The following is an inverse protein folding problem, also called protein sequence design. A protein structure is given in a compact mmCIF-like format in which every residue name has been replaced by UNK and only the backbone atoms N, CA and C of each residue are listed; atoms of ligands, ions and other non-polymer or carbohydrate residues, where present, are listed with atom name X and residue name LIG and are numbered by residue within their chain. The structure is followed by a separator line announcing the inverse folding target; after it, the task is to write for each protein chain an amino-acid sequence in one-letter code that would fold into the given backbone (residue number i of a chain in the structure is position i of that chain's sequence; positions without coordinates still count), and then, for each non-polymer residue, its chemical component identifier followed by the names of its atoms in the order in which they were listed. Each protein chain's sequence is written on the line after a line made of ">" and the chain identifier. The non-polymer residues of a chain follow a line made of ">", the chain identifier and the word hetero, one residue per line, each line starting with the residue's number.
data_IF_368144011283
#
_entry.id   IF_368144011283
#
_cell.length_a   1.000
_cell.length_b   1.000
_cell.length_c   1.000
_cell.angle_alpha   90.00
_cell.angle_beta   90.00
_cell.angle_gamma   90.00
#
_symmetry.space_group_name_H-M   'P 1'
#
loop_
_entity.id
_entity.type
_entity.pdbx_description
1 polymer ?
#
# COMPACT_ATOMS: atom_id res chain seq x y z
N UNK A 1 2.55 -11.28 -24.64
CA UNK A 1 2.91 -10.33 -23.81
C UNK A 1 2.00 -10.77 -22.46
N UNK A 2 3.76 -10.28 -21.43
CA UNK A 2 3.63 -11.22 -19.87
C UNK A 2 2.71 -10.97 -19.34
N UNK A 3 2.54 -11.78 -18.50
CA UNK A 3 1.55 -11.57 -17.31
C UNK A 3 1.41 -9.88 -16.42
N UNK A 4 0.64 -9.27 -17.06
CA UNK A 4 0.81 -7.38 -16.26
C UNK A 4 -0.37 -7.34 -15.30
N UNK A 5 0.02 -6.46 -14.53
CA UNK A 5 -0.62 -6.36 -13.19
C UNK A 5 -1.82 -5.47 -13.51
N UNK A 6 -3.00 -5.36 -13.92
CA UNK A 6 -3.62 -4.43 -14.41
C UNK A 6 -3.80 -3.32 -13.81
N UNK A 7 -3.86 -3.62 -12.42
CA UNK A 7 -4.41 -2.95 -10.99
C UNK A 7 -3.21 -1.74 -10.88
N UNK A 8 -1.90 -1.95 -11.16
CA UNK A 8 -0.75 -1.08 -11.01
C UNK A 8 -0.02 -0.90 -12.61
N UNK A 9 -0.98 0.20 -13.20
CA UNK A 9 -0.40 0.52 -14.33
C UNK A 9 0.23 2.15 -14.11
N UNK A 10 1.22 2.09 -14.60
CA UNK A 10 1.59 4.01 -14.29
C UNK A 10 0.89 4.42 -15.18
N UNK A 11 1.12 5.72 -15.45
CA UNK A 11 -0.01 6.39 -16.46
C UNK A 11 1.06 6.60 -17.31
N UNK A 12 2.36 6.50 -17.95
CA UNK A 12 2.78 6.87 -18.95
C UNK A 12 2.62 5.22 -19.86
N UNK A 13 2.52 4.48 -19.01
CA UNK A 13 2.07 3.01 -20.08
C UNK A 13 0.18 3.38 -20.34
N UNK A 14 -0.59 3.67 -19.34
CA UNK A 14 -1.67 3.94 -19.74
C UNK A 14 -1.98 4.50 -20.99
N UNK A 15 -1.09 5.86 -21.46
CA UNK A 15 -1.44 6.79 -22.06
C UNK A 15 -0.75 6.55 -23.66
N UNK A 16 0.64 5.53 -23.81
CA UNK A 16 1.30 5.10 -24.58
C UNK A 16 0.39 3.32 -24.98
N UNK A 17 -0.26 2.95 -24.71
CA UNK A 17 -0.97 1.73 -24.77
C UNK A 17 -2.39 1.65 -24.70
N UNK A 18 -3.44 2.54 -23.66
CA UNK A 18 -4.49 2.58 -24.01
C UNK A 18 -5.29 3.80 -24.17
N UNK A 19 -4.61 4.52 -25.34
CA UNK A 19 -5.55 5.91 -25.48
C UNK A 19 -7.32 5.97 -25.41
N UNK A 20 -8.21 4.93 -25.36
CA UNK A 20 -9.30 5.33 -25.02
C UNK A 20 -9.34 5.71 -23.56
N UNK A 21 -8.65 4.55 -23.13
CA UNK A 21 -8.75 4.81 -21.60
C UNK A 21 -7.91 6.52 -20.80
N UNK A 22 -6.97 6.29 -21.26
CA UNK A 22 -6.02 7.58 -21.27
C UNK A 22 -7.17 8.82 -21.70
N UNK A 23 -7.77 9.23 -22.46
CA UNK A 23 -9.07 10.47 -23.01
C UNK A 23 -9.92 10.37 -21.61
N UNK A 24 -10.75 9.03 -21.27
CA UNK A 24 -11.92 8.99 -20.34
C UNK A 24 -11.11 9.61 -19.15
N UNK A 25 -10.13 9.48 -18.63
CA UNK A 25 -9.47 9.69 -17.62
C UNK A 25 -9.37 11.04 -17.21
N UNK A 26 -8.79 11.75 -18.89
CA UNK A 26 -8.63 13.13 -18.61
C UNK A 26 -10.05 13.73 -18.99
N UNK A 27 -11.01 13.43 -19.23
CA UNK A 27 -12.31 13.83 -19.94
C UNK A 27 -12.74 14.03 -18.59
N UNK A 28 -12.78 13.21 -17.33
CA UNK A 28 -13.49 13.14 -16.29
C UNK A 28 -13.00 13.51 -14.89
N UNK A 29 -13.72 13.84 -13.44
CA UNK A 29 -12.95 13.44 -12.57
C UNK A 29 -12.05 12.34 -11.44
N UNK A 30 -11.06 12.55 -12.08
CA UNK A 30 -9.92 11.12 -11.71
C UNK A 30 -9.32 11.53 -9.48
N UNK A 31 -9.53 10.32 -9.53
CA UNK A 31 -9.13 10.55 -7.68
C UNK A 31 -7.98 9.52 -7.57
N UNK A 32 -6.57 9.60 -6.62
CA UNK A 32 -5.44 8.78 -6.36
C UNK A 32 -5.73 8.98 -4.64
N UNK A 33 -5.52 7.79 -4.15
CA UNK A 33 -5.04 7.42 -3.09
C UNK A 33 -3.83 7.20 -2.54
N UNK A 34 -2.92 7.91 -1.59
CA UNK A 34 -1.46 7.76 -1.23
C UNK A 34 -1.77 6.99 -0.26
N UNK A 35 0.01 6.45 0.10
CA UNK A 35 -0.01 6.52 1.83
C UNK A 35 1.58 7.01 1.80
N UNK A 36 1.72 7.10 3.41
CA UNK A 36 3.20 7.01 3.76
C UNK A 36 3.87 6.28 2.75
N UNK A 37 5.42 7.07 2.23
CA UNK A 37 6.02 6.03 1.19
C UNK A 37 6.58 4.88 2.12
N UNK A 38 7.20 5.01 3.14
CA UNK A 38 7.46 4.07 4.26
C UNK A 38 6.55 2.68 4.62
N UNK A 39 5.22 3.00 5.09
CA UNK A 39 4.27 2.05 4.89
C UNK A 39 3.96 1.30 3.90
N UNK A 40 3.90 2.16 2.36
CA UNK A 40 3.88 1.43 1.32
C UNK A 40 4.81 0.28 1.29
N UNK A 41 6.15 0.92 1.22
CA UNK A 41 7.24 -0.31 1.20
C UNK A 41 7.08 -1.68 1.71
N UNK A 42 7.02 -1.30 3.40
CA UNK A 42 6.47 -2.35 4.25
C UNK A 42 5.74 -2.94 3.36
N UNK A 43 4.47 -2.45 3.36
CA UNK A 43 3.34 -3.67 2.31
C UNK A 43 3.73 -4.07 1.14
N UNK A 44 4.44 -3.28 0.51
CA UNK A 44 4.97 -4.04 -0.80
C UNK A 44 6.05 -5.42 -0.73
N UNK A 45 7.08 -5.41 0.75
CA UNK A 45 7.46 -6.55 0.87
C UNK A 45 6.85 -7.91 1.82
N UNK A 46 5.78 -7.33 2.45
CA UNK A 46 4.77 -8.15 2.92
C UNK A 46 3.88 -8.99 1.97
N UNK A 47 3.83 -8.18 0.86
CA UNK A 47 2.63 -8.71 -0.22
C UNK A 47 3.76 -9.59 -1.14
N UNK A 48 5.07 -9.18 -1.29
CA UNK A 48 6.03 -9.64 -2.00
C UNK A 48 6.26 -11.27 -1.50
N UNK A 49 6.52 -11.23 -0.57
CA UNK A 49 6.96 -12.55 0.33
C UNK A 49 5.41 -13.51 0.55
N UNK A 50 4.27 -13.36 0.26
CA UNK A 50 3.45 -13.95 0.08
C UNK A 50 3.40 -14.49 -1.00
N UNK A 51 3.12 -13.59 -2.28
CA UNK A 51 3.03 -14.11 -4.11
C UNK A 51 3.88 -14.63 -4.18
N UNK A 52 5.61 -14.54 -3.77
CA UNK A 52 6.49 -14.95 -4.68
C UNK A 52 7.04 -15.89 -4.31
N UNK A 53 7.35 -15.52 -2.83
CA UNK A 53 8.75 -16.64 -1.93
C UNK A 53 7.63 -17.60 -1.28
N UNK A 54 6.03 -17.58 -1.34
CA UNK A 54 5.57 -18.83 0.04
C UNK A 54 5.54 -18.36 0.96
N UNK A 55 5.75 -17.56 1.73
CA UNK A 55 5.28 -17.06 3.19
C UNK A 55 3.81 -17.35 3.81
N UNK A 56 3.24 -17.90 4.59
CA UNK A 56 2.30 -17.49 5.33
C UNK A 56 2.05 -16.60 5.90
N UNK A 57 0.96 -15.37 5.87
CA UNK A 57 0.89 -14.43 6.50
C UNK A 57 1.78 -13.89 7.85
N UNK A 58 1.48 -15.61 9.05
CA UNK A 58 1.36 -15.39 10.10
C UNK A 58 2.82 -15.55 10.27
N UNK A 59 3.77 -16.43 9.10
CA UNK A 59 5.47 -16.79 8.96
C UNK A 59 6.09 -15.99 8.49
N UNK A 60 5.93 -14.42 8.69
CA UNK A 60 6.43 -13.01 8.54
C UNK A 60 7.13 -12.88 9.59
N UNK A 61 8.75 -13.18 9.46
CA UNK A 61 9.23 -12.35 10.82
C UNK A 61 10.12 -11.07 10.56
N UNK A 62 10.80 -10.35 11.91
CA UNK A 62 11.05 -9.05 11.22
C UNK A 62 12.21 -9.53 9.98
N UNK A 63 13.42 -10.06 10.45
CA UNK A 63 14.49 -10.85 10.19
C UNK A 63 14.48 -10.74 8.54
N UNK A 64 12.66 -11.66 8.22
CA UNK A 64 12.42 -12.02 6.76
C UNK A 64 12.99 -10.51 5.97
N UNK A 65 11.59 -9.50 6.39
CA UNK A 65 11.65 -8.26 5.93
C UNK A 65 12.40 -7.74 5.88
N UNK A 66 13.49 -7.68 6.94
CA UNK A 66 15.22 -6.93 6.58
C UNK A 66 15.24 -7.74 5.46
N UNK A 67 15.74 -9.18 5.41
CA UNK A 67 16.35 -9.54 4.18
C UNK A 67 15.95 -9.05 2.94
N UNK A 68 14.52 -8.86 2.55
CA UNK A 68 13.63 -8.70 1.52
C UNK A 68 13.98 -7.33 1.33
N UNK A 69 14.24 -6.48 2.46
CA UNK A 69 14.17 -5.27 2.17
C UNK A 69 15.90 -4.77 1.46
N UNK A 70 16.99 -5.54 1.80
CA UNK A 70 18.33 -5.48 1.31
C UNK A 70 18.04 -6.33 -0.04
N UNK A 71 17.34 -7.24 -0.64
CA UNK A 71 17.16 -7.79 -1.79
C UNK A 71 16.55 -6.85 -2.84
N UNK A 72 15.49 -6.39 -2.31
CA UNK A 72 14.42 -5.37 -3.38
C UNK A 72 15.52 -3.95 -3.52
N UNK A 73 15.86 -3.64 -2.17
CA UNK A 73 16.91 -2.15 -2.89
C UNK A 73 17.99 -2.44 -3.69
N UNK A 74 18.64 -3.46 -3.68
CA UNK A 74 19.73 -4.04 -4.67
C UNK A 74 19.28 -4.53 -6.33
N UNK A 75 18.06 -4.58 -6.15
CA UNK A 75 17.33 -4.65 -7.36
C UNK A 75 16.69 -3.40 -8.30
N UNK A 76 15.87 -2.54 -7.05
CA UNK A 76 15.90 -1.09 -8.06
C UNK A 76 16.71 -0.26 -8.11
N UNK A 77 17.52 -0.29 -6.94
CA UNK A 77 19.11 0.79 -7.33
C UNK A 77 19.14 0.83 -8.48
N UNK A 78 19.35 -0.30 -9.33
CA UNK A 78 20.04 -0.26 -10.31
C UNK A 78 18.99 0.39 -11.44
N UNK A 79 17.69 0.56 -11.00
CA UNK A 79 16.10 0.85 -12.55
C UNK A 79 15.70 2.28 -12.20
N UNK A 80 15.57 2.67 -13.56
CA UNK A 80 15.08 3.95 -13.73
C UNK A 80 13.23 3.58 -13.45
N UNK A 81 12.51 2.21 -14.36
CA UNK A 81 11.33 2.46 -14.74
C UNK A 81 11.43 0.50 -14.63
N UNK A 82 10.20 -0.09 -13.95
CA UNK A 82 10.03 -1.31 -14.33
C UNK A 82 8.54 -1.70 -14.14
N UNK A 83 8.24 -3.29 -14.70
CA UNK A 83 6.36 -3.30 -14.96
C UNK A 83 6.73 -5.42 -14.19
N UNK A 84 7.82 -5.44 -13.52
CA UNK A 84 8.26 -6.89 -13.06
C UNK A 84 7.11 -7.09 -12.29
N UNK A 85 6.27 -7.98 -12.62
CA UNK A 85 5.23 -8.52 -11.84
C UNK A 85 5.85 -8.97 -10.18
N UNK A 86 6.68 -9.72 -10.11
CA UNK A 86 7.16 -9.28 -8.60
C UNK A 86 7.63 -8.04 -8.09
N UNK A 87 7.59 -6.98 -8.70
CA UNK A 87 8.43 -5.74 -8.08
C UNK A 87 7.41 -4.43 -8.10
N UNK A 88 6.28 -4.75 -9.36
CA UNK A 88 5.15 -3.58 -9.44
C UNK A 88 4.79 -2.84 -8.39
N UNK A 89 4.38 -3.58 -7.21
CA UNK A 89 4.00 -3.48 -5.97
C UNK A 89 5.37 -1.98 -5.06
N UNK A 90 6.22 -2.17 -5.71
CA UNK A 90 7.33 -1.18 -5.51
C UNK A 90 7.29 0.28 -5.88
N UNK A 91 6.91 0.44 -7.38
CA UNK A 91 6.65 1.69 -7.95
C UNK A 91 6.50 2.97 -7.52
N UNK A 92 6.63 3.78 -7.99
CA UNK A 92 6.79 5.09 -6.90
C UNK A 92 5.11 5.86 -7.66
N UNK A 93 4.21 6.08 -6.13
CA UNK A 93 2.89 6.59 -6.15
C UNK A 93 3.26 7.56 -7.37
N UNK A 94 3.96 8.18 -7.34
CA UNK A 94 4.23 9.50 -8.71
C UNK A 94 3.54 9.25 -9.67
N UNK A 95 4.36 8.10 -10.30
CA UNK A 95 4.17 7.40 -11.42
C UNK A 95 2.73 6.98 -11.75
N UNK A 96 1.95 7.18 -10.73
CA UNK A 96 0.12 7.07 -10.78
C UNK A 96 -0.68 8.37 -10.53
N UNK A 97 0.16 9.38 -10.34
CA UNK A 97 -0.25 10.33 -10.29
C UNK A 97 0.13 11.79 -11.28
N UNK A 98 1.38 11.84 -11.55
CA UNK A 98 1.81 13.06 -12.61
C UNK A 98 2.76 12.15 -13.59
N UNK A 99 2.52 13.27 -14.80
CA UNK A 99 3.13 12.28 -15.48
C UNK A 99 3.67 13.46 -16.67
N UNK A 100 5.17 13.22 -16.83
CA UNK A 100 5.83 15.42 -17.63
C UNK A 100 6.03 16.16 -16.63
N UNK A 101 5.83 15.39 -15.20
CA UNK A 101 6.16 16.37 -14.12
C UNK A 101 4.64 17.59 -14.06
N UNK A 102 3.88 17.39 -14.72
CA UNK A 102 2.66 17.46 -14.21
C UNK A 102 1.67 16.65 -13.64
N UNK A 103 0.63 16.90 -12.67
CA UNK A 103 -0.19 16.51 -12.01
C UNK A 103 -1.65 16.29 -12.84
N UNK A 104 -1.57 14.83 -13.19
CA UNK A 104 -2.86 14.03 -13.86
C UNK A 104 -4.07 13.88 -13.10
N UNK A 105 -3.97 13.48 -12.18
CA UNK A 105 -5.37 13.15 -11.49
C UNK A 105 -5.83 14.77 -11.03
N UNK A 106 -7.09 14.63 -11.09
CA UNK A 106 -8.35 15.39 -10.09
C UNK A 106 -7.71 15.86 -8.75
N UNK A 107 -7.56 14.94 -7.96
CA UNK A 107 -7.37 15.29 -6.48
C UNK A 107 -6.63 13.91 -6.05
N UNK A 108 -5.43 14.43 -4.74
CA UNK A 108 -4.82 13.12 -4.23
C UNK A 108 -5.20 13.24 -2.81
N UNK A 109 -5.97 11.79 -2.12
CA UNK A 109 -6.30 11.87 -1.13
C UNK A 109 -4.51 11.06 -0.24
N UNK A 110 -4.69 11.44 0.85
CA UNK A 110 -3.70 10.23 1.56
C UNK A 110 -4.76 9.43 2.33
N UNK A 111 -4.27 7.98 2.68
CA UNK A 111 -4.93 7.21 2.96
C UNK A 111 -5.69 7.08 4.26
N UNK A 112 -5.03 7.68 5.37
CA UNK A 112 -5.78 8.53 6.66
C UNK A 112 -6.45 8.92 6.08
N UNK A 113 -7.34 9.96 5.19
CA UNK A 113 -8.55 10.32 4.96
C UNK A 113 -9.46 10.23 3.98
N UNK A 114 -9.62 8.81 3.89
CA UNK A 114 -10.48 8.37 3.14
C UNK A 114 -11.90 8.39 3.49
N UNK A 115 -12.03 9.13 4.47
CA UNK A 115 -13.39 9.91 5.00
C UNK A 115 -13.40 11.29 3.58
N UNK A 116 -12.18 12.01 3.41
CA UNK A 116 -12.29 13.01 2.47
C UNK A 116 -12.84 12.01 1.45
N UNK A 117 -12.47 11.65 0.82
CA UNK A 117 -12.61 10.83 -0.50
C UNK A 117 -13.83 10.47 -0.73
N UNK A 118 -14.53 9.99 0.41
CA UNK A 118 -15.85 9.02 0.23
C UNK A 118 -16.58 10.81 0.13
N UNK A 119 -16.64 11.52 0.92
CA UNK A 119 -17.24 12.71 0.68
C UNK A 119 -17.15 13.16 -0.63
N UNK A 120 -16.11 13.56 -1.00
CA UNK A 120 -15.72 13.94 -2.58
C UNK A 120 -16.63 12.98 -3.71
N UNK A 121 -16.54 11.74 -3.65
CA UNK A 121 -16.87 11.09 -4.70
C UNK A 121 -18.26 11.14 -4.36
N UNK A 122 -19.55 11.32 -2.83
CA UNK A 122 -20.66 11.66 -3.25
C UNK A 122 -21.25 13.28 -3.67
N UNK A 123 -20.31 14.42 -3.59
CA UNK A 123 -20.20 15.14 -4.09
C UNK A 123 -20.22 15.14 -5.81
N UNK A 124 -19.38 14.16 -6.41
CA UNK A 124 -19.05 14.37 -7.73
C UNK A 124 -19.93 13.78 -8.37
N UNK A 125 -20.41 12.48 -8.00
CA UNK A 125 -20.86 11.51 -8.36
C UNK A 125 -22.45 10.88 -7.65
N UNK A 126 -22.96 12.02 -6.88
CA UNK A 126 -24.14 11.62 -5.91
C UNK A 126 -24.11 10.32 -5.33
N UNK A 127 -22.73 9.78 -5.00
CA UNK A 127 -22.76 8.26 -3.95
C UNK A 127 -22.99 8.77 -2.58
N UNK A 128 -24.35 8.73 -2.25
CA UNK A 128 -24.73 9.30 -0.93
C UNK A 128 -24.54 8.03 -0.07
N UNK A 129 -23.77 7.63 0.76
CA UNK A 129 -24.08 7.27 2.21
C UNK A 129 -24.73 6.21 2.06
N UNK A 130 -24.99 5.07 1.58
CA UNK A 130 -25.93 4.32 1.50
C UNK A 130 -24.75 2.60 2.25
N UNK A 131 -23.24 2.25 1.94
CA UNK A 131 -23.04 2.04 2.27
C UNK A 131 -21.79 1.86 3.24
N UNK A 132 -21.89 2.47 4.42
CA UNK A 132 -20.73 2.84 5.27
C UNK A 132 -20.76 1.91 6.03
N UNK A 133 -21.71 0.76 5.87
CA UNK A 133 -21.63 -0.09 6.85
C UNK A 133 -20.97 -1.57 6.11
N UNK A 134 -20.61 -1.32 5.09
CA UNK A 134 -20.17 -2.66 4.77
C UNK A 134 -18.64 -2.73 3.80
N UNK A 135 -18.44 -1.94 3.33
CA UNK A 135 -17.12 -1.26 2.34
C UNK A 135 -16.19 -0.89 3.62
N UNK A 136 -16.32 0.16 4.33
CA UNK A 136 -15.28 0.30 5.25
C UNK A 136 -15.27 -0.36 5.98
N UNK A 137 -15.68 -1.49 6.77
CA UNK A 137 -15.31 -2.80 7.95
C UNK A 137 -14.17 -3.06 7.52
N UNK A 138 -13.25 -2.56 6.45
CA UNK A 138 -11.75 -3.58 6.58
C UNK A 138 -10.91 -2.07 6.62
N UNK A 139 -11.25 -1.01 6.30
CA UNK A 139 -10.32 0.06 7.00
C UNK A 139 -10.72 1.29 7.62
N UNK A 140 -11.57 0.79 8.61
CA UNK A 140 -12.32 1.57 10.02
C UNK A 140 -11.08 0.79 11.01
N UNK A 141 -10.14 1.50 11.38
CA UNK A 141 -9.16 1.27 12.51
C UNK A 141 -10.76 1.46 13.84
N UNK A 142 -10.96 0.30 14.25
CA UNK A 142 -11.10 0.20 15.35
C UNK A 142 -10.65 0.20 16.56
N UNK A 143 -10.20 1.68 17.12
CA UNK A 143 -10.00 1.85 18.39
C UNK A 143 -10.52 1.19 19.58
N UNK A 144 -10.06 -0.07 19.81
CA UNK A 144 -9.94 -0.43 21.53
C UNK A 144 -9.60 -1.72 21.96
N UNK A 145 -9.13 -2.50 21.02
CA UNK A 145 -8.18 -3.90 21.02
C UNK A 145 -6.81 -3.74 21.19
N UNK A 146 -6.13 -2.67 22.01
CA UNK A 146 -4.81 -2.64 22.34
C UNK A 146 -3.97 -4.12 22.73
N UNK A 147 -2.88 -4.69 22.28
CA UNK A 147 -2.04 -4.92 23.55
C UNK A 147 -2.36 -6.56 23.53
N UNK A 148 -1.98 -7.68 22.32
CA UNK A 148 -1.31 -8.82 22.73
C UNK A 148 0.11 -8.52 22.57
N UNK A 149 0.60 -8.46 23.39
CA UNK A 149 2.63 -7.91 23.55
C UNK A 149 3.14 -9.03 22.63
N UNK A 150 4.02 -8.31 21.92
CA UNK A 150 4.83 -9.28 21.45
C UNK A 150 5.63 -10.55 21.76
N UNK A 151 5.99 -10.33 23.66
CA UNK A 151 6.23 -11.28 24.26
C UNK A 151 5.48 -12.21 24.69
N UNK A 152 4.58 -12.26 24.08
CA UNK A 152 3.86 -13.73 23.78
C UNK A 152 3.63 -14.41 23.03
N UNK A 153 4.28 -13.94 21.76
CA UNK A 153 4.25 -14.38 20.53
C UNK A 153 5.45 -16.03 20.65
N UNK A 154 6.66 -15.56 21.39
CA UNK A 154 7.25 -16.88 21.30
C UNK A 154 6.53 -18.41 21.87
N UNK A 155 5.90 -17.86 22.97
CA UNK A 155 5.13 -19.14 23.94
C UNK A 155 3.94 -19.64 23.12
N UNK A 156 3.42 -18.50 22.24
CA UNK A 156 2.54 -19.24 21.60
C UNK A 156 2.42 -19.86 20.46
N UNK A 157 3.92 -19.94 20.45
CA UNK A 157 4.61 -21.04 18.83
C UNK A 157 4.20 -22.59 19.47
N UNK A 158 4.80 -22.92 20.91
CA UNK A 158 4.61 -24.20 21.09
C UNK A 158 3.55 -25.05 21.34
N UNK A 159 2.39 -24.29 21.41
CA UNK A 159 1.22 -24.66 22.31
C UNK A 159 0.00 -24.67 21.19
N UNK A 160 -0.02 -23.92 20.43
CA UNK A 160 -1.32 -23.45 19.04
C UNK A 160 -1.24 -25.05 17.86
N UNK A 161 -2.03 -25.25 17.68
CA UNK A 161 -1.89 -25.95 16.61
C UNK A 161 -2.13 -25.16 15.49
N UNK A 162 -1.55 -25.69 14.25
CA UNK A 162 -1.81 -24.82 12.91
C UNK A 162 -3.33 -24.30 12.48
N UNK A 163 -4.37 -25.14 12.60
CA UNK A 163 -5.91 -25.12 12.50
C UNK A 163 -6.05 -24.23 13.31
N UNK A 164 -5.44 -24.42 14.35
CA UNK A 164 -5.80 -22.51 15.44
C UNK A 164 -5.62 -21.50 14.83
N UNK A 165 -4.35 -21.60 14.82
CA UNK A 165 -3.40 -20.27 13.90
C UNK A 165 -4.52 -19.68 12.74
N UNK A 166 -4.86 -20.26 12.04
CA UNK A 166 -5.37 -20.28 10.99
C UNK A 166 -6.94 -19.12 11.25
N UNK A 167 -7.31 -20.00 12.12
CA UNK A 167 -8.62 -19.42 12.83
C UNK A 167 -8.91 -18.13 13.44
N UNK A 168 -7.91 -18.10 13.94
CA UNK A 168 -7.45 -16.34 14.88
C UNK A 168 -7.37 -15.48 13.48
N UNK A 169 -6.88 -16.18 12.62
CA UNK A 169 -6.04 -15.02 11.60
C UNK A 169 -7.26 -15.01 10.55
N UNK A 170 -7.87 -15.73 10.14
CA UNK A 170 -9.49 -15.27 9.45
C UNK A 170 -10.51 -14.49 10.24
N UNK A 171 -10.25 -14.51 11.30
CA UNK A 171 -11.14 -13.36 12.15
C UNK A 171 -10.39 -12.30 11.99
N UNK A 172 -9.31 -11.89 11.86
CA UNK A 172 -8.31 -10.84 11.69
C UNK A 172 -8.57 -10.55 10.13
N UNK A 173 -8.77 -10.91 9.28
CA UNK A 173 -9.51 -10.73 7.57
C UNK A 173 -10.22 -10.12 7.52
N UNK A 174 -11.25 -10.68 8.66
CA UNK A 174 -12.53 -9.97 8.55
C UNK A 174 -12.74 -8.07 8.64
N UNK A 175 -11.20 -7.53 9.55
CA UNK A 175 -10.97 -6.52 9.28
C UNK A 175 -9.66 -5.86 8.13
N UNK A 176 -10.11 -5.90 6.62
CA UNK A 176 -8.90 -5.38 5.37
C UNK A 176 -7.71 -5.71 6.03
N UNK A 177 -6.99 -6.44 4.90
CA UNK A 177 -5.89 -7.81 4.86
C UNK A 177 -4.65 -7.24 5.04
N UNK A 178 -4.31 -5.56 4.68
CA UNK A 178 -3.02 -5.15 5.01
C UNK A 178 -3.00 -3.87 6.34
N UNK A 179 -3.75 -2.87 6.24
CA UNK A 179 -3.44 -2.08 7.35
C UNK A 179 -2.79 -2.56 9.12
N UNK A 180 -3.65 -3.82 9.56
CA UNK A 180 -3.04 -4.25 11.01
C UNK A 180 -1.58 -4.99 11.00
N UNK A 181 -1.05 -5.59 9.67
CA UNK A 181 0.05 -6.04 9.34
C UNK A 181 1.46 -5.41 9.34
N UNK A 182 1.11 -4.23 8.35
CA UNK A 182 1.99 -3.08 8.23
C UNK A 182 1.68 -2.40 9.85
N UNK A 183 1.12 -2.07 10.27
CA UNK A 183 1.62 -1.11 11.68
C UNK A 183 2.01 -2.00 12.71
N UNK A 184 2.23 -2.98 12.39
CA UNK A 184 2.90 -4.11 13.73
C UNK A 184 4.60 -4.16 13.46
N UNK A 185 4.99 -3.57 12.29
CA UNK A 185 6.20 -3.68 11.47
C UNK A 185 6.27 -2.19 10.79
N UNK A 186 6.06 -1.19 11.78
CA UNK A 186 5.71 0.57 11.58
C UNK A 186 6.93 0.76 11.99
N UNK A 187 7.52 0.60 12.93
CA UNK A 187 8.21 0.14 14.08
C UNK A 187 9.77 -0.05 13.69
N UNK A 188 9.74 -1.53 12.72
CA UNK A 188 10.70 -1.56 12.62
C UNK A 188 12.08 -1.11 11.37
N UNK A 189 13.34 -0.72 12.20
CA UNK A 189 14.09 -0.26 11.10
C UNK A 189 14.65 -1.59 10.44
N UNK A 190 14.88 -0.65 9.22
CA UNK A 190 15.00 -1.56 8.03
C UNK A 190 16.94 -1.47 7.67
N UNK A 191 17.42 -0.62 8.75
CA UNK A 191 18.75 -0.10 8.16
C UNK A 191 19.50 1.03 7.54
N UNK A 192 20.20 1.65 7.68
CA UNK A 192 20.52 3.01 7.51
C UNK A 192 20.71 3.19 5.79
N UNK A 193 20.62 1.97 4.94
CA UNK A 193 21.13 1.90 3.19
C UNK A 193 19.33 1.92 2.57
N UNK A 194 18.85 0.98 3.49
CA UNK A 194 17.47 0.55 3.25
C UNK A 194 16.67 2.06 3.05
N UNK A 195 16.86 2.89 4.66
CA UNK A 195 15.77 4.05 4.70
C UNK A 195 16.46 5.00 3.75
N UNK A 196 17.80 5.33 3.22
CA UNK A 196 18.37 5.97 2.49
C UNK A 196 17.99 5.76 1.26
N UNK A 197 17.50 4.84 0.64
CA UNK A 197 17.08 4.23 -0.41
C UNK A 197 15.71 5.08 -0.45
N UNK A 198 14.59 4.08 0.36
CA UNK A 198 13.13 4.69 0.44
C UNK A 198 13.25 6.42 0.53
N UNK A 199 13.81 7.16 1.03
CA UNK A 199 13.97 8.49 1.24
C UNK A 199 14.52 8.95 -0.09
N UNK A 200 15.14 8.67 -0.96
CA UNK A 200 15.37 8.63 -2.22
C UNK A 200 14.72 8.38 -3.32
N UNK A 201 14.53 7.38 -3.39
CA UNK A 201 13.34 6.51 -4.81
C UNK A 201 12.25 7.70 -4.30
N UNK A 202 11.64 7.12 -3.37
CA UNK A 202 10.20 7.89 -2.99
C UNK A 202 10.35 9.48 -2.68
N UNK A 203 10.98 10.38 -2.48
CA UNK A 203 11.10 11.46 -2.58
C UNK A 203 9.74 12.06 -2.96
N UNK A 204 9.47 12.33 -4.36
CA UNK A 204 8.41 13.21 -4.70
C UNK A 204 7.11 12.57 -4.14
N UNK A 205 7.03 10.90 -3.75
CA UNK A 205 5.98 10.06 -3.01
C UNK A 205 5.34 10.57 -2.12
N UNK A 206 6.81 11.22 -0.65
CA UNK A 206 6.51 12.13 0.46
C UNK A 206 6.12 13.39 0.09
N UNK A 207 6.43 13.98 -0.92
CA UNK A 207 6.27 15.48 -1.03
C UNK A 207 4.28 15.32 -1.71
N UNK A 208 4.17 14.39 -2.45
CA UNK A 208 2.73 14.22 -2.81
C UNK A 208 1.71 13.87 -1.35
N UNK A 209 2.13 13.08 -0.44
CA UNK A 209 2.30 12.81 0.66
C UNK A 209 1.73 13.81 2.00
N UNK A 210 3.13 14.35 1.75
CA UNK A 210 2.47 15.81 2.81
C UNK A 210 1.68 16.72 2.77
N UNK A 211 1.95 16.92 1.28
CA UNK A 211 0.57 17.88 0.17
C UNK A 211 -0.70 17.46 0.22
N UNK A 212 -1.14 16.08 0.57
CA UNK A 212 -2.39 15.70 0.44
C UNK A 212 -2.72 15.74 1.86
N UNK A 213 -2.14 15.81 2.77
CA UNK A 213 -2.27 15.65 4.51
C UNK A 213 -2.37 17.38 4.56
N UNK A 214 -1.73 17.98 3.76
CA UNK A 214 -1.64 19.89 4.14
C UNK A 214 -3.51 19.95 3.45
N UNK A 215 -3.48 19.69 2.25
CA UNK A 215 -4.74 19.70 1.90
C UNK A 215 -6.46 19.10 2.71
N UNK A 216 -6.06 17.87 3.05
CA UNK A 216 -6.81 17.06 4.06
C UNK A 216 -6.90 16.63 4.93
N UNK A 217 -6.01 17.75 5.51
CA UNK A 217 -5.62 17.55 7.52
C UNK A 217 -6.83 18.02 7.88
N UNK A 218 -6.88 17.27 9.48
CA UNK A 218 -7.87 17.89 10.37
C UNK A 218 -8.17 19.52 10.30
#
# INVERSE_FOLDING_TARGET
>A
MGDIHLAHLPLQILRDNFPATWALMLSGPSFAVIHDPRACFTSALIQRLQEFKGYGATDIHPEDLQREAIEVVNRLDTRDAFVDLEYINFMRQSDHVDLDDHRVVTAVFPIERLDALWSRLGETFGLNDQTTAGAGANLASHGRLRGVDCRLASTYRGVVPEPARQRIFVLSKRVGPLGGVSNAFASLSFGEDVERFIKTFYAKDMEIHRAALAEWGP
#
